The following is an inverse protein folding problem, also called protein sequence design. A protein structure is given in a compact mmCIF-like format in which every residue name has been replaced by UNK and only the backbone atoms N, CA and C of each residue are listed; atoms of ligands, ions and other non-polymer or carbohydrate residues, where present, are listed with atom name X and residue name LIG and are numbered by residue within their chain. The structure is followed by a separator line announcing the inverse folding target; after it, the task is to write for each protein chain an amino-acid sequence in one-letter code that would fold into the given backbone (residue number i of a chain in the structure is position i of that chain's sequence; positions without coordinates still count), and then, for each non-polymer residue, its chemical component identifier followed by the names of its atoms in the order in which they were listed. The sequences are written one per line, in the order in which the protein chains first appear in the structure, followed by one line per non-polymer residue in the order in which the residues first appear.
data_IF_025757954600
#
_entry.id   IF_025757954600
#
_cell.length_a   1.000
_cell.length_b   1.000
_cell.length_c   1.000
_cell.angle_alpha   90.00
_cell.angle_beta   90.00
_cell.angle_gamma   90.00
#
_symmetry.space_group_name_H-M   'P 1'
#
loop_
_entity.id
_entity.type
_entity.pdbx_description
1 polymer ?
#
# COMPACT_ATOMS: atom_id res chain seq x y z
N UNK A 1 -8.26 15.36 4.41
CA UNK A 1 -8.89 13.83 4.85
C UNK A 1 -8.38 13.01 3.39
N UNK A 2 -7.63 12.26 3.76
CA UNK A 2 -7.41 10.98 2.80
C UNK A 2 -8.34 9.85 2.72
N UNK A 3 -8.86 9.51 1.80
CA UNK A 3 -9.29 7.85 1.70
C UNK A 3 -9.00 7.41 0.46
N UNK A 4 -8.02 6.68 0.20
CA UNK A 4 -7.45 6.16 -1.36
C UNK A 4 -6.89 4.73 -0.99
N UNK A 5 -7.22 4.13 -2.34
CA UNK A 5 -7.53 2.91 -2.39
C UNK A 5 -6.51 2.73 -3.56
N UNK A 6 -5.10 1.98 -3.37
CA UNK A 6 -3.93 1.81 -4.25
C UNK A 6 -3.46 0.42 -4.83
N UNK A 7 -3.70 -0.39 -5.76
CA UNK A 7 -3.55 -2.07 -5.33
C UNK A 7 -3.72 -2.34 -3.86
N UNK A 8 -3.41 -3.32 -3.38
CA UNK A 8 -3.57 -3.64 -2.11
C UNK A 8 -3.53 -2.87 -0.89
N UNK A 9 -3.11 -1.57 -0.97
CA UNK A 9 -2.73 -0.69 0.04
C UNK A 9 -4.47 0.44 0.29
N UNK A 10 -4.38 0.68 1.50
CA UNK A 10 -5.58 1.59 1.79
C UNK A 10 -4.96 2.91 2.37
N UNK A 11 -4.92 3.69 2.31
CA UNK A 11 -4.24 4.87 2.70
C UNK A 11 -5.35 6.18 2.91
N UNK A 12 -5.71 6.13 3.96
CA UNK A 12 -6.35 7.22 4.72
C UNK A 12 -5.66 8.02 5.69
N UNK A 13 -6.22 9.24 6.45
CA UNK A 13 -5.38 10.27 7.16
C UNK A 13 -6.42 10.78 8.24
N UNK A 14 -5.97 10.70 9.42
CA UNK A 14 -6.45 12.04 10.14
C UNK A 14 -5.71 13.33 10.17
N UNK A 15 -6.03 14.36 11.13
CA UNK A 15 -5.34 15.14 11.43
C UNK A 15 -3.79 15.83 11.42
N UNK A 16 -3.30 14.46 12.07
CA UNK A 16 -1.67 14.58 12.62
C UNK A 16 -0.81 13.61 11.54
N UNK A 17 -1.68 12.31 10.67
CA UNK A 17 -1.25 11.69 10.31
C UNK A 17 -1.64 11.20 9.11
N UNK A 18 -1.11 9.99 8.04
CA UNK A 18 -1.36 9.55 7.11
C UNK A 18 -1.38 8.05 7.52
N UNK A 19 -2.60 7.12 7.45
CA UNK A 19 -2.05 5.59 7.87
C UNK A 19 -2.37 5.12 6.67
N UNK A 20 -1.14 3.82 6.79
CA UNK A 20 -1.17 2.88 5.21
C UNK A 20 -1.44 1.56 6.12
N UNK A 21 -2.75 0.74 5.43
CA UNK A 21 -3.15 -0.74 5.45
C UNK A 21 -2.75 -1.41 4.49
N UNK A 22 -2.72 -2.46 4.15
CA UNK A 22 -2.15 -3.40 3.85
C UNK A 22 -3.36 -4.49 3.34
N UNK A 23 -4.34 -5.08 2.61
CA UNK A 23 -5.39 -5.98 2.37
C UNK A 23 -4.71 -7.42 2.69
N UNK A 24 -5.20 -8.28 3.44
CA UNK A 24 -4.87 -9.87 3.18
C UNK A 24 -5.24 -10.00 2.38
N UNK A 25 -5.22 -11.35 1.54
CA UNK A 25 -5.55 -12.17 0.38
C UNK A 25 -5.59 -13.15 1.30
N UNK A 26 -6.68 -14.68 0.53
CA UNK A 26 -6.70 -15.35 0.93
C UNK A 26 -6.31 -16.59 -0.02
N UNK A 27 -5.81 -18.03 -0.06
CA UNK A 27 -4.93 -18.97 -1.05
C UNK A 27 -5.70 -18.69 -2.58
N UNK A 28 -6.52 -18.36 -2.79
CA UNK A 28 -7.08 -18.00 -4.23
C UNK A 28 -6.91 -16.89 -4.67
N UNK A 29 -5.85 -15.38 -3.54
CA UNK A 29 -5.56 -13.97 -4.15
C UNK A 29 -6.47 -13.61 -3.83
N UNK A 30 -7.68 -13.81 -3.05
CA UNK A 30 -8.62 -12.99 -3.10
C UNK A 30 -8.79 -11.81 -2.04
N UNK A 31 -9.00 -10.84 -1.68
CA UNK A 31 -9.16 -10.29 -0.64
C UNK A 31 -10.18 -10.63 0.30
N UNK A 32 -9.46 -11.03 1.68
CA UNK A 32 -10.56 -11.70 2.62
C UNK A 32 -11.31 -10.34 3.11
N UNK A 33 -12.50 -10.87 3.36
CA UNK A 33 -13.34 -10.06 3.96
C UNK A 33 -13.71 -10.67 5.27
N UNK A 34 -14.02 -9.80 6.83
CA UNK A 34 -14.27 -9.90 7.83
C UNK A 34 -15.42 -9.41 8.12
N UNK A 35 -16.59 -10.14 8.90
CA UNK A 35 -17.75 -9.37 8.97
C UNK A 35 -17.48 -8.88 10.65
N UNK A 36 -17.95 -8.30 10.91
CA UNK A 36 -18.21 -7.61 12.25
C UNK A 36 -19.89 -7.87 13.10
N UNK A 37 -19.13 -7.98 14.03
CA UNK A 37 -20.87 -8.57 15.22
C UNK A 37 -22.72 -8.12 14.42
N UNK A 38 -22.57 -6.77 13.61
CA UNK A 38 -23.46 -6.40 13.23
C UNK A 38 -23.93 -6.73 11.60
N UNK A 39 -23.10 -7.90 11.38
CA UNK A 39 -23.37 -7.60 10.13
C UNK A 39 -22.14 -6.54 8.78
N UNK A 40 -21.72 -6.11 9.49
CA UNK A 40 -20.95 -4.98 8.58
C UNK A 40 -19.87 -5.95 8.15
N UNK A 41 -19.49 -5.94 6.78
CA UNK A 41 -18.67 -6.43 5.67
C UNK A 41 -17.48 -5.60 5.85
N UNK A 42 -15.93 -5.86 5.98
CA UNK A 42 -14.85 -5.12 5.99
C UNK A 42 -13.92 -5.49 5.49
N UNK A 43 -12.87 -4.97 4.51
CA UNK A 43 -11.62 -5.70 4.56
C UNK A 43 -10.92 -6.01 5.30
N UNK A 44 -10.58 -6.76 5.21
CA UNK A 44 -9.18 -7.47 6.19
C UNK A 44 -7.76 -6.95 5.71
N UNK A 45 -7.57 -6.18 6.74
CA UNK A 45 -6.30 -5.44 6.31
C UNK A 45 -5.29 -5.40 7.52
N UNK A 46 -3.77 -5.24 7.38
CA UNK A 46 -2.63 -5.04 8.10
C UNK A 46 -2.40 -3.71 8.15
N UNK A 47 -1.49 -3.29 9.41
CA UNK A 47 -0.95 -2.07 9.59
C UNK A 47 0.19 -2.35 8.63
N UNK A 48 0.48 -1.59 8.10
CA UNK A 48 1.96 -0.94 7.45
C UNK A 48 2.82 0.11 8.35
N UNK A 49 2.22 1.02 8.46
CA UNK A 49 2.38 1.66 9.08
C UNK A 49 1.85 3.37 9.26
N UNK A 50 2.41 4.40 9.95
CA UNK A 50 1.45 5.77 10.22
C UNK A 50 3.01 6.62 9.79
N UNK A 51 1.84 7.47 8.89
CA UNK A 51 3.90 8.73 8.78
C UNK A 51 2.87 10.07 8.71
N UNK A 52 3.73 10.84 9.03
CA UNK A 52 4.05 12.28 9.13
C UNK A 52 3.16 13.24 8.03
N UNK A 53 3.23 12.36 6.72
CA UNK A 53 2.95 13.02 5.42
C UNK A 53 2.72 12.28 4.29
N UNK A 54 1.98 12.46 2.88
CA UNK A 54 1.81 11.27 1.79
C UNK A 54 3.45 11.01 1.57
N UNK A 55 4.39 11.79 1.29
CA UNK A 55 5.46 11.12 0.53
C UNK A 55 6.14 10.25 1.24
N UNK A 56 5.85 10.39 2.66
CA UNK A 56 6.96 8.94 3.70
C UNK A 56 5.91 8.24 3.64
N UNK A 57 4.52 8.24 3.59
CA UNK A 57 3.84 7.17 3.26
C UNK A 57 4.22 6.68 1.97
N UNK A 58 4.41 7.15 0.78
CA UNK A 58 4.60 6.51 -0.67
C UNK A 58 6.10 5.46 -0.23
N UNK A 59 6.90 6.03 0.47
CA UNK A 59 8.33 5.53 0.52
C UNK A 59 8.15 4.21 1.40
N UNK A 60 7.23 4.44 2.42
CA UNK A 60 7.06 2.84 2.87
C UNK A 60 6.00 2.04 2.04
N UNK A 61 5.46 2.22 1.59
CA UNK A 61 4.95 1.51 0.43
C UNK A 61 5.57 0.92 -0.40
N UNK A 62 6.40 1.67 -1.16
CA UNK A 62 7.53 1.15 -2.24
C UNK A 62 8.15 0.21 -1.49
N UNK A 63 8.64 0.59 0.21
CA UNK A 63 9.24 -0.79 0.46
C UNK A 63 8.84 -1.70 1.30
N UNK A 64 7.33 -1.73 1.48
CA UNK A 64 6.39 -3.02 1.77
C UNK A 64 6.03 -3.89 0.40
N UNK A 65 5.98 -3.10 -0.41
CA UNK A 65 6.09 -3.84 -1.74
C UNK A 65 6.90 -4.62 -2.35
N UNK A 66 7.96 -4.30 -2.70
CA UNK A 66 9.12 -4.72 -2.61
C UNK A 66 9.72 -6.03 -2.24
N UNK A 67 9.36 -5.70 -0.38
CA UNK A 67 9.87 -6.89 0.18
C UNK A 67 8.82 -8.08 0.51
N UNK A 68 7.91 -7.71 0.07
CA UNK A 68 5.93 -8.49 0.94
C UNK A 68 5.85 -9.16 -1.09
N UNK A 69 6.44 -8.81 -2.30
CA UNK A 69 5.57 -9.10 -3.28
C UNK A 69 5.82 -10.65 -3.62
N UNK A 70 6.69 -11.43 -2.87
CA UNK A 70 6.87 -12.89 -3.37
C UNK A 70 8.25 -12.83 -4.19
N UNK A 71 8.26 -12.13 -4.94
CA UNK A 71 9.33 -11.99 -5.83
C UNK A 71 10.87 -11.72 -4.88
N UNK A 72 11.63 -13.05 -4.98
CA UNK A 72 12.84 -13.08 -4.31
C UNK A 72 13.78 -12.07 -5.09
N UNK A 73 14.47 -11.24 -4.12
CA UNK A 73 15.14 -9.79 -4.70
C UNK A 73 16.77 -10.83 -4.69
N UNK A 74 17.24 -10.97 -5.47
CA UNK A 74 18.79 -11.24 -5.78
C UNK A 74 19.61 -10.22 -5.93
N UNK A 75 19.41 -9.12 -6.45
CA UNK A 75 20.70 -8.40 -6.85
C UNK A 75 19.92 -7.00 -6.28
N UNK A 76 21.05 -5.81 -6.31
CA UNK A 76 20.57 -4.09 -6.10
C UNK A 76 19.86 -4.11 -7.30
N UNK A 77 20.24 -4.74 -7.94
CA UNK A 77 19.43 -3.86 -9.29
C UNK A 77 18.16 -4.83 -9.80
N UNK A 78 17.92 -5.39 -9.36
CA UNK A 78 16.36 -6.09 -9.39
C UNK A 78 15.64 -5.38 -8.05
N UNK A 79 16.19 -4.92 -7.42
CA UNK A 79 16.10 -3.97 -5.89
C UNK A 79 14.76 -2.80 -6.32
N UNK A 80 16.05 -2.08 -7.20
CA UNK A 80 16.04 -0.59 -7.71
C UNK A 80 15.27 -0.82 -8.97
N UNK A 81 14.87 -1.83 -10.10
CA UNK A 81 14.17 -1.90 -11.09
C UNK A 81 12.12 -2.36 -10.38
N UNK A 82 12.48 -2.77 -9.13
CA UNK A 82 10.55 -2.86 -8.55
C UNK A 82 10.83 -1.85 -8.02
N UNK A 83 11.25 -0.79 -6.84
CA UNK A 83 11.08 -0.04 -6.72
C UNK A 83 10.36 1.16 -8.31
N UNK A 84 11.28 1.16 -8.66
CA UNK A 84 10.90 2.10 -9.94
C UNK A 84 9.62 1.78 -10.43
N UNK A 85 9.51 0.50 -11.04
CA UNK A 85 7.80 -0.36 -11.18
C UNK A 85 6.79 0.34 -10.28
N UNK A 86 7.16 0.15 -8.98
CA UNK A 86 6.07 0.54 -7.46
C UNK A 86 5.76 1.88 -7.98
N UNK A 87 6.98 2.87 -7.74
CA UNK A 87 6.71 3.89 -8.17
C UNK A 87 5.92 4.77 -8.94
N UNK A 88 6.48 4.93 -10.43
CA UNK A 88 5.38 4.81 -11.85
C UNK A 88 4.09 4.53 -11.38
N UNK A 89 4.14 3.07 -10.76
CA UNK A 89 2.44 2.39 -10.74
C UNK A 89 1.62 3.97 -9.81
N UNK A 90 2.19 4.04 -8.69
CA UNK A 90 1.99 5.43 -7.38
C UNK A 90 1.69 6.66 -7.75
N UNK A 91 2.59 6.93 -8.77
CA UNK A 91 2.41 7.87 -9.17
C UNK A 91 1.27 8.04 -10.80
N UNK A 92 1.12 7.22 -11.50
CA UNK A 92 -0.08 7.08 -12.03
C UNK A 92 -1.54 6.77 -11.93
N UNK A 93 -1.38 6.30 -10.47
CA UNK A 93 -2.81 5.81 -10.12
C UNK A 93 -3.14 6.96 -8.70
N UNK A 94 -2.01 8.02 -8.56
CA UNK A 94 -2.44 9.18 -7.79
C UNK A 94 -2.40 10.41 -8.45
N UNK A 95 -2.41 10.35 -10.00
CA UNK A 95 -2.42 11.19 -10.84
C UNK A 95 -1.52 12.58 -10.47
N UNK A 96 0.37 12.02 -9.93
CA UNK A 96 1.02 12.69 -9.40
C UNK A 96 2.13 13.19 -10.63
N UNK A 97 1.30 13.35 -11.25
CA UNK A 97 2.57 13.92 -12.76
C UNK A 97 2.77 15.38 -12.47
N UNK A 98 3.21 16.01 -11.28
CA UNK A 98 3.86 16.78 -11.09
C UNK A 98 4.86 16.31 -10.04
N UNK A 99 6.25 15.66 -10.48
CA UNK A 99 7.54 15.78 -10.00
C UNK A 99 8.16 15.46 -8.43
N UNK A 100 7.86 14.81 -7.82
CA UNK A 100 8.33 14.60 -6.32
C UNK A 100 9.87 15.04 -6.16
#
# INVERSE_FOLDING_TARGET
MLDMKVLDYRISSDSRQVIVNKVRRNESGEITISEDKDGTKKESVALVGYYGNLSKALVGIQRDYVLSNGKTIQTIEDYKNELETITTTLENKLDLREGF
#
